data_IF_780706568131
#
_entry.id   IF_780706568131
#
_cell.length_a   1.000
_cell.length_b   1.000
_cell.length_c   1.000
_cell.angle_alpha   90.00
_cell.angle_beta   90.00
_cell.angle_gamma   90.00
#
_symmetry.space_group_name_H-M   'P 1'
#
loop_
_entity.id
_entity.type
_entity.pdbx_description
1 polymer ?
#
# COMPACT_ATOMS: atom_id res chain seq x y z
N UNK A 1 18.67 12.88 19.90
CA UNK A 1 18.26 11.47 20.20
C UNK A 1 17.90 10.67 19.16
N UNK A 2 17.67 9.45 19.12
CA UNK A 2 17.35 8.84 18.31
C UNK A 2 16.09 8.35 18.27
N UNK A 3 15.36 8.66 17.04
CA UNK A 3 13.89 8.75 16.27
C UNK A 3 13.04 7.20 16.83
N UNK A 4 11.89 7.64 17.12
CA UNK A 4 11.16 6.32 17.83
C UNK A 4 10.75 5.48 16.44
N UNK A 5 10.85 4.11 16.39
CA UNK A 5 9.85 3.32 15.27
C UNK A 5 9.03 4.04 14.53
N UNK A 6 7.94 4.42 14.70
CA UNK A 6 6.69 5.01 13.99
C UNK A 6 7.40 6.64 13.49
N UNK A 7 7.94 7.08 13.99
CA UNK A 7 8.75 8.31 13.41
C UNK A 7 9.27 8.33 12.02
N UNK A 8 10.29 7.22 12.42
CA UNK A 8 11.18 6.41 11.26
C UNK A 8 9.97 5.72 10.36
N UNK A 9 9.51 5.18 10.77
CA UNK A 9 8.26 4.47 9.57
C UNK A 9 7.13 5.59 8.64
N UNK A 10 7.27 6.87 9.40
CA UNK A 10 6.23 7.89 8.86
C UNK A 10 7.31 8.56 8.04
N UNK A 11 8.54 8.77 8.12
CA UNK A 11 9.15 8.94 7.30
C UNK A 11 9.42 8.45 6.30
N UNK A 12 9.87 7.24 6.43
CA UNK A 12 9.89 6.57 4.98
C UNK A 12 9.17 5.78 4.40
N UNK A 13 7.68 6.21 4.82
CA UNK A 13 6.72 5.85 4.02
C UNK A 13 6.28 7.28 3.46
N UNK A 14 6.28 8.34 4.00
CA UNK A 14 6.20 9.87 3.28
C UNK A 14 7.60 9.65 2.02
N UNK A 15 8.59 9.25 1.99
CA UNK A 15 9.67 9.07 1.39
C UNK A 15 9.10 8.05 0.06
N UNK A 16 8.96 7.12 0.22
CA UNK A 16 7.88 5.97 -0.65
C UNK A 16 7.15 6.72 -1.49
N UNK A 17 5.86 7.01 -0.56
CA UNK A 17 5.01 8.17 -1.86
C UNK A 17 5.60 9.11 -3.06
N UNK A 18 6.34 10.08 -2.39
CA UNK A 18 7.22 11.11 -3.43
C UNK A 18 8.43 10.54 -4.24
N UNK A 19 8.61 9.25 -3.91
CA UNK A 19 9.48 8.61 -5.20
C UNK A 19 8.49 7.54 -5.97
N UNK A 20 7.52 7.21 -5.61
CA UNK A 20 6.17 6.95 -6.76
C UNK A 20 5.96 7.41 -7.46
N UNK A 21 5.50 8.92 -6.94
CA UNK A 21 5.19 9.83 -7.95
C UNK A 21 5.79 10.56 -8.45
N UNK A 22 7.33 10.67 -8.21
CA UNK A 22 8.35 10.99 -8.87
C UNK A 22 8.51 9.86 -10.22
N UNK A 23 8.50 8.31 -10.11
CA UNK A 23 8.88 7.42 -10.90
C UNK A 23 7.35 7.48 -11.96
N UNK A 24 6.02 8.16 -11.78
CA UNK A 24 4.76 7.69 -12.52
C UNK A 24 4.18 6.95 -12.59
N UNK A 25 4.40 5.93 -11.07
CA UNK A 25 3.79 4.75 -10.80
C UNK A 25 2.29 4.93 -9.84
N UNK A 26 1.70 5.91 -9.86
CA UNK A 26 0.88 5.96 -9.36
C UNK A 26 -0.58 6.51 -9.80
N UNK A 27 -1.67 6.11 -9.94
CA UNK A 27 -3.10 6.80 -10.31
C UNK A 27 -3.46 8.27 -9.59
N UNK A 28 -3.58 9.13 -9.86
CA UNK A 28 -4.18 10.20 -9.48
C UNK A 28 -4.40 10.27 -7.75
N UNK A 29 -5.39 9.87 -7.23
CA UNK A 29 -5.53 9.84 -5.74
C UNK A 29 -6.05 8.66 -5.26
N UNK A 30 -6.15 7.24 -6.26
CA UNK A 30 -6.99 6.37 -6.10
C UNK A 30 -6.19 5.48 -5.44
N UNK A 31 -4.86 5.60 -5.18
CA UNK A 31 -3.49 4.58 -4.17
C UNK A 31 -3.36 4.79 -3.40
N UNK A 32 -2.91 3.74 -2.44
CA UNK A 32 -2.94 3.86 -0.84
C UNK A 32 -1.72 2.87 -0.80
N UNK A 33 -0.94 3.24 0.77
CA UNK A 33 0.72 2.52 1.21
C UNK A 33 0.10 2.15 2.82
N UNK A 34 0.51 1.09 2.91
CA UNK A 34 0.43 1.25 4.87
C UNK A 34 1.95 0.61 5.51
N UNK A 35 1.89 1.07 6.17
CA UNK A 35 3.18 0.14 7.27
C UNK A 35 2.83 0.30 8.63
N UNK A 36 2.84 -1.22 9.28
CA UNK A 36 2.99 -1.34 10.58
C UNK A 36 3.71 -1.17 11.43
N UNK A 37 3.10 -0.47 12.47
CA UNK A 37 4.06 -0.45 13.75
C UNK A 37 4.35 -1.26 14.74
N UNK A 38 3.01 -1.71 14.78
CA UNK A 38 2.90 -2.86 15.79
C UNK A 38 3.45 -4.34 15.57
N UNK A 39 3.82 -4.89 16.20
CA UNK A 39 4.16 -6.24 16.29
C UNK A 39 3.16 -7.51 15.61
N UNK A 40 1.84 -7.27 16.26
CA UNK A 40 0.42 -7.91 15.91
C UNK A 40 0.01 -7.41 14.33
N UNK A 41 0.93 -6.37 13.66
CA UNK A 41 -0.16 -6.00 12.56
C UNK A 41 -1.33 -5.07 12.80
N UNK A 42 -1.51 -4.93 13.94
CA UNK A 42 -2.99 -4.14 14.13
C UNK A 42 -3.18 -2.63 14.46
N UNK A 43 -1.73 -1.72 14.34
CA UNK A 43 -1.46 -0.71 14.16
C UNK A 43 -0.99 -0.70 13.45
N UNK A 44 -1.43 0.62 12.16
CA UNK A 44 -0.86 0.85 10.84
C UNK A 44 -0.96 1.85 10.53
N UNK A 45 0.31 2.65 9.66
CA UNK A 45 -0.40 3.92 9.51
C UNK A 45 -0.44 4.22 7.43
N UNK A 46 -1.60 4.86 7.36
CA UNK A 46 -2.11 4.86 6.04
C UNK A 46 -2.07 6.14 5.62
N UNK A 47 -1.95 6.46 4.37
CA UNK A 47 -2.41 7.82 3.83
C UNK A 47 -3.98 8.21 3.55
N UNK A 48 -3.94 9.70 4.09
CA UNK A 48 -5.15 10.22 4.21
C UNK A 48 -5.70 10.27 2.45
N UNK A 49 -7.11 10.25 2.64
CA UNK A 49 -7.81 9.73 1.29
C UNK A 49 -7.81 11.30 0.51
N UNK A 50 -8.20 10.95 -0.48
CA UNK A 50 -7.47 12.40 -1.70
C UNK A 50 -5.82 13.29 -1.17
N UNK A 51 -5.62 12.92 -0.92
CA UNK A 51 -3.96 13.51 -0.78
C UNK A 51 -3.33 12.57 -1.69
N UNK A 52 -2.80 13.27 -3.08
CA UNK A 52 -1.79 13.09 -3.92
C UNK A 52 -0.16 13.07 -3.26
N UNK A 53 -0.15 11.63 -3.85
CA UNK A 53 0.94 11.38 -3.41
C UNK A 53 2.88 12.27 -3.04
N UNK A 54 2.39 13.38 -4.12
CA UNK A 54 4.12 13.98 -4.32
C UNK A 54 4.03 15.18 -2.91
N UNK A 55 2.89 15.20 -2.58
CA UNK A 55 2.37 16.32 -1.24
C UNK A 55 1.56 15.46 0.30
N UNK A 56 2.52 14.12 0.02
CA UNK A 56 1.95 13.37 1.36
C UNK A 56 3.14 13.95 2.27
N UNK A 57 3.62 13.95 3.65
CA UNK A 57 4.76 14.33 4.55
C UNK A 57 4.12 13.28 5.62
N UNK A 58 5.34 13.26 6.09
CA UNK A 58 5.25 11.88 7.50
C UNK A 58 4.07 12.58 8.23
N UNK A 59 4.20 13.42 8.59
CA UNK A 59 2.88 13.93 9.84
C UNK A 59 1.39 14.09 9.21
N UNK A 60 1.31 13.63 7.27
CA UNK A 60 0.13 13.56 7.72
C UNK A 60 -0.56 12.05 7.85
N UNK A 61 0.30 11.31 7.58
CA UNK A 61 0.03 9.86 7.56
C UNK A 61 -1.07 9.66 8.88
N UNK A 62 -1.98 8.69 9.25
CA UNK A 62 -3.03 8.01 9.46
C UNK A 62 -2.44 7.06 10.44
N UNK A 63 -2.67 7.06 11.60
CA UNK A 63 -2.25 6.32 12.79
C UNK A 63 -3.90 5.24 12.83
N UNK A 64 -4.16 4.10 12.51
CA UNK A 64 -5.46 3.55 12.62
C UNK A 64 -5.37 2.19 13.33
N UNK A 65 -6.09 1.63 13.69
CA UNK A 65 -6.14 0.21 14.33
C UNK A 65 -7.09 -0.55 13.30
N UNK A 66 -7.16 -2.32 13.06
CA UNK A 66 -7.33 -2.65 12.00
C UNK A 66 -8.32 -3.46 12.75
N UNK A 67 -8.79 -3.40 14.31
CA UNK A 67 -9.49 -3.83 14.76
C UNK A 67 -10.90 -2.77 15.14
N UNK A 68 -10.34 -1.58 15.37
CA UNK A 68 -11.46 -0.42 15.33
C UNK A 68 -11.87 -0.43 14.11
N UNK A 69 -13.50 -0.42 13.55
CA UNK A 69 -14.17 -0.01 12.72
C UNK A 69 -14.52 1.32 12.73
N UNK A 70 -14.39 2.33 13.77
CA UNK A 70 -14.52 3.52 13.91
C UNK A 70 -13.28 4.66 12.87
N UNK A 71 -12.41 3.82 12.79
CA UNK A 71 -11.51 4.00 11.29
C UNK A 71 -11.82 4.19 10.47
N UNK A 72 -12.54 3.22 9.67
CA UNK A 72 -13.34 3.24 8.10
C UNK A 72 -14.06 4.14 8.21
N UNK A 73 -14.94 4.74 9.13
CA UNK A 73 -15.99 5.64 9.19
C UNK A 73 -15.39 6.61 9.04
N UNK A 74 -14.13 7.42 9.26
CA UNK A 74 -13.03 8.84 9.24
C UNK A 74 -13.40 9.01 8.20
N UNK A 75 -13.62 10.77 7.84
CA UNK A 75 -14.12 10.93 6.47
C UNK A 75 -12.89 11.18 6.08
N UNK A 76 -11.45 11.31 6.54
CA UNK A 76 -9.80 11.13 5.77
C UNK A 76 -9.47 10.29 5.54
N UNK A 77 -10.18 8.41 5.63
CA UNK A 77 -9.79 7.06 5.80
C UNK A 77 -10.64 6.70 4.74
N UNK A 78 -10.20 5.88 3.47
CA UNK A 78 -10.36 5.52 2.58
C UNK A 78 -10.40 3.82 3.16
N UNK A 79 -12.29 3.31 3.43
CA UNK A 79 -13.10 2.53 3.94
C UNK A 79 -12.20 1.13 3.21
N UNK A 80 -12.13 0.92 2.24
CA UNK A 80 -11.39 -0.02 0.87
C UNK A 80 -10.17 -0.55 1.81
N UNK A 81 -9.45 0.79 2.20
CA UNK A 81 -7.90 1.05 2.05
C UNK A 81 -7.70 0.15 3.42
N UNK A 82 -8.48 0.77 4.41
CA UNK A 82 -8.30 0.45 5.50
C UNK A 82 -8.83 -1.08 6.02
N UNK A 83 -9.64 -1.83 5.18
CA UNK A 83 -10.09 -2.91 5.52
C UNK A 83 -9.00 -4.08 4.86
N UNK A 84 -8.21 -3.74 3.47
CA UNK A 84 -7.69 -4.20 2.65
C UNK A 84 -6.37 -4.08 3.40
N UNK A 85 -5.38 -2.75 3.79
CA UNK A 85 -4.21 -2.80 4.20
C UNK A 85 -4.28 -3.92 6.12
N UNK A 86 -5.38 -3.32 6.64
CA UNK A 86 -5.44 -4.07 8.19
C UNK A 86 -5.84 -5.40 8.05
N UNK A 87 -6.71 -6.65 7.04
CA UNK A 87 -6.73 -7.54 6.78
C UNK A 87 -5.34 -8.45 6.63
N UNK A 88 -4.63 -7.55 5.81
CA UNK A 88 -3.27 -8.16 5.30
C UNK A 88 -2.65 -8.14 6.40
N UNK A 89 -2.17 -7.06 7.02
CA UNK A 89 -1.68 -7.01 8.75
C UNK A 89 -1.73 -7.60 9.25
N UNK A 90 -2.78 -8.05 9.89
CA UNK A 90 -3.41 -8.82 10.63
C UNK A 90 -3.02 -10.54 10.25
N UNK A 91 -3.53 -10.73 9.28
CA UNK A 91 -3.24 -12.11 9.23
C UNK A 91 -1.63 -12.27 8.38
N UNK A 92 -1.00 -11.56 8.24
CA UNK A 92 0.71 -11.63 7.66
C UNK A 92 1.57 -11.01 8.40
N UNK A 93 1.51 -10.91 9.90
CA UNK A 93 2.37 -9.70 10.40
C UNK A 93 3.72 -10.06 10.52
N UNK A 94 4.67 -10.52 9.42
CA UNK A 94 5.57 -10.84 8.57
C UNK A 94 5.54 -9.65 7.86
N UNK A 95 4.54 -9.23 7.19
CA UNK A 95 4.31 -7.98 6.03
C UNK A 95 4.12 -7.02 6.48
N UNK A 96 5.68 -6.02 6.58
CA UNK A 96 5.34 -4.80 7.59
C UNK A 96 4.73 -3.67 6.71
N UNK A 97 5.15 -3.96 5.40
CA UNK A 97 4.73 -2.66 4.15
C UNK A 97 3.51 -3.22 2.69
N UNK A 98 2.57 -2.64 2.93
CA UNK A 98 1.30 -3.03 1.52
C UNK A 98 1.54 -2.16 0.98
N UNK A 99 2.05 -2.00 -0.49
CA UNK A 99 2.10 -0.39 -1.65
C UNK A 99 0.58 -0.96 -2.49
N UNK A 100 -0.43 -0.04 -2.36
CA UNK A 100 -1.38 -0.59 -3.73
C UNK A 100 -1.09 0.33 -4.83
N UNK A 101 -0.95 -0.19 -5.75
CA UNK A 101 -0.43 0.53 -7.06
C UNK A 101 -0.97 0.23 -8.27
N UNK A 102 -1.14 1.46 -9.05
CA UNK A 102 -1.83 1.24 -10.90
C UNK A 102 -0.30 1.45 -11.83
N UNK A 103 0.68 0.96 -11.63
CA UNK A 103 1.50 1.32 -12.56
C UNK A 103 1.08 1.53 -13.96
N UNK A 104 1.19 2.14 -15.39
CA UNK A 104 0.65 1.60 -16.65
C UNK A 104 1.01 0.67 -17.18
N UNK A 105 1.97 -0.13 -16.90
CA UNK A 105 2.63 -1.44 -17.54
C UNK A 105 1.92 -2.71 -16.70
N UNK A 106 2.16 -2.44 -15.68
CA UNK A 106 1.72 -3.62 -14.84
C UNK A 106 -0.16 -3.64 -14.81
N UNK A 107 -0.45 -2.22 -14.87
CA UNK A 107 -2.05 -2.41 -14.99
C UNK A 107 -2.51 -2.84 -16.52
N UNK A 108 -1.85 -2.88 -17.44
CA UNK A 108 -1.90 -2.93 -18.79
C UNK A 108 -1.82 -4.58 -18.76
N UNK A 109 -0.87 -4.85 -18.11
CA UNK A 109 -0.24 -7.15 -18.38
C UNK A 109 -1.86 -7.78 -17.60
N UNK A 110 -2.39 -6.76 -16.26
CA UNK A 110 -3.20 -7.13 -14.92
C UNK A 110 -4.71 -7.47 -16.03
N UNK A 111 -4.74 -6.23 -16.81
CA UNK A 111 -5.96 -6.37 -17.82
C UNK A 111 -6.01 -7.22 -19.34
N UNK A 112 -5.05 -8.03 -19.40
CA UNK A 112 -5.19 -9.52 -20.33
C UNK A 112 -6.05 -10.29 -19.41
N UNK A 113 -6.53 -11.33 -20.59
CA UNK A 113 -7.47 -12.72 -20.27
C UNK A 113 -6.34 -13.38 -19.90
N UNK A 114 -5.10 -13.46 -19.94
CA UNK A 114 -3.89 -14.12 -19.33
C UNK A 114 -2.83 -13.26 -18.98
N UNK A 115 -2.88 -12.63 -17.99
CA UNK A 115 -1.62 -11.76 -17.23
C UNK A 115 -0.71 -12.76 -16.76
N UNK A 116 0.61 -12.45 -17.46
CA UNK A 116 1.43 -13.31 -17.48
C UNK A 116 3.31 -12.42 -17.50
N UNK A 117 4.01 -12.22 -16.46
CA UNK A 117 5.54 -11.49 -17.04
C UNK A 117 6.27 -13.00 -17.04
N UNK A 118 6.49 -13.24 -18.34
CA UNK A 118 7.97 -14.40 -18.37
C UNK A 118 9.09 -14.11 -17.89
N UNK A 119 9.81 -15.03 -17.17
CA UNK A 119 11.41 -14.26 -17.05
C UNK A 119 11.91 -14.35 -18.04
N UNK A 120 11.93 -13.74 -18.78
CA UNK A 120 12.41 -13.15 -20.04
C UNK A 120 14.49 -12.63 -20.10
N UNK A 121 14.33 -11.70 -18.76
CA UNK A 121 15.66 -11.31 -18.45
C UNK A 121 15.37 -10.93 -16.71
N UNK A 122 17.06 -10.89 -16.14
CA UNK A 122 17.52 -10.66 -14.85
C UNK A 122 16.15 -9.78 -14.16
N UNK A 123 15.80 -8.74 -14.70
CA UNK A 123 14.89 -7.91 -14.32
C UNK A 123 13.20 -8.60 -14.02
N UNK A 124 12.32 -9.85 -14.91
CA UNK A 124 11.71 -10.04 -14.81
C UNK A 124 11.13 -11.47 -14.23
N UNK A 125 12.95 -11.76 -14.17
CA UNK A 125 13.29 -13.17 -13.48
C UNK A 125 13.00 -13.06 -11.61
N UNK A 126 13.06 -11.73 -11.57
CA UNK A 126 12.68 -11.65 -9.84
C UNK A 126 11.10 -11.89 -9.76
N UNK A 127 10.61 -12.27 -10.50
CA UNK A 127 9.17 -12.20 -9.91
C UNK A 127 8.59 -13.85 -10.59
N UNK A 128 9.21 -14.51 -10.93
CA UNK A 128 8.95 -15.93 -11.28
C UNK A 128 8.35 -16.36 -10.24
N UNK A 129 7.44 -17.32 -10.18
CA UNK A 129 6.78 -17.75 -9.33
C UNK A 129 6.46 -17.00 -7.71
N UNK A 130 6.70 -15.63 -8.09
CA UNK A 130 6.01 -14.22 -7.23
C UNK A 130 4.92 -13.77 -7.29
N UNK A 131 4.12 -14.08 -8.63
CA UNK A 131 2.97 -13.64 -8.51
C UNK A 131 1.64 -14.33 -8.92
N UNK A 132 0.71 -13.63 -7.65
CA UNK A 132 -0.66 -14.23 -7.63
C UNK A 132 -1.74 -13.30 -8.56
N UNK A 133 -2.32 -13.73 -9.26
CA UNK A 133 -3.45 -13.00 -10.13
C UNK A 133 -4.74 -13.76 -9.44
N UNK A 134 -5.23 -12.80 -9.02
CA UNK A 134 -6.77 -12.73 -8.25
C UNK A 134 -7.74 -12.08 -9.45
N UNK A 135 -9.03 -13.34 -10.26
CA UNK A 135 -9.67 -13.17 -11.29
C UNK A 135 -10.82 -13.32 -10.92
N UNK A 136 -10.88 -12.97 -9.07
CA UNK A 136 -12.55 -12.49 -8.65
C UNK A 136 -12.58 -11.02 -8.04
N UNK A 137 -13.59 -10.86 -8.99
CA UNK A 137 -13.54 -9.26 -8.08
C UNK A 137 -14.68 -9.24 -6.93
N UNK A 138 -13.82 -8.68 -5.93
CA UNK A 138 -14.12 -9.09 -4.51
C UNK A 138 -15.27 -7.99 -3.74
N UNK A 139 -15.30 -7.00 -4.95
CA UNK A 139 -16.33 -5.93 -4.51
C UNK A 139 -15.69 -4.98 -3.75
N UNK A 140 -16.75 -3.71 -3.77
CA UNK A 140 -16.50 -2.78 -2.38
C UNK A 140 -18.13 -2.89 -1.57
#
# INVERSE_FOLDING_TARGET
MARSYEEQTRIDLAATFRIIAHLGMHEAVANHFSATISADGKKFLLNPKWKHFSRIRASDLLLLDADDEACARRSDVDATAWAIHGQIHQRLPEVRVVLHLHPVYTTSVACLETPHIPPIDQNTARYFNRIAVDRLYGGM
#
